data_IF_877724603334
#
_entry.id   IF_877724603334
#
_cell.length_a   1.000
_cell.length_b   1.000
_cell.length_c   1.000
_cell.angle_alpha   90.00
_cell.angle_beta   90.00
_cell.angle_gamma   90.00
#
_symmetry.space_group_name_H-M   'P 1'
#
loop_
_entity.id
_entity.type
_entity.pdbx_description
1 polymer ?
#
# COMPACT_ATOMS: atom_id res chain seq x y z
N UNK A 1 14.21 13.71 20.11
CA UNK A 1 14.04 12.41 19.98
C UNK A 1 14.51 12.55 18.32
N UNK A 2 15.37 11.88 17.37
CA UNK A 2 15.51 12.04 16.01
C UNK A 2 14.19 11.82 15.55
N UNK A 3 13.84 12.55 14.23
CA UNK A 3 13.02 12.36 13.49
C UNK A 3 12.88 10.85 12.79
N UNK A 4 11.77 10.65 12.59
CA UNK A 4 11.68 8.80 12.14
C UNK A 4 11.89 8.92 10.65
N UNK A 5 12.47 7.52 9.66
CA UNK A 5 12.92 7.76 8.62
C UNK A 5 11.14 6.88 8.15
N UNK A 6 11.40 7.24 6.88
CA UNK A 6 9.64 6.61 6.16
C UNK A 6 9.49 5.09 6.37
N UNK A 7 10.80 4.47 6.43
CA UNK A 7 10.48 2.79 6.62
C UNK A 7 9.91 2.77 8.30
N UNK A 8 10.09 3.47 9.11
CA UNK A 8 9.83 3.60 10.73
C UNK A 8 8.17 3.89 10.44
N UNK A 9 7.71 5.51 9.96
CA UNK A 9 6.38 5.42 9.92
C UNK A 9 5.80 4.95 9.45
N UNK A 10 6.10 3.96 8.31
CA UNK A 10 5.52 3.03 6.99
C UNK A 10 4.94 1.83 8.23
N UNK A 11 6.15 1.38 8.97
CA UNK A 11 5.62 0.11 9.70
C UNK A 11 4.88 0.76 10.72
N UNK A 12 4.78 2.25 11.34
CA UNK A 12 3.97 2.16 12.67
C UNK A 12 2.54 2.69 11.80
N UNK A 13 2.44 2.99 10.87
CA UNK A 13 1.89 3.29 9.95
C UNK A 13 0.22 1.80 9.58
N UNK A 14 1.17 1.25 9.06
CA UNK A 14 1.11 -0.55 9.15
C UNK A 14 0.25 -1.27 10.50
N UNK A 15 1.01 -1.34 11.36
CA UNK A 15 0.40 -1.63 12.66
C UNK A 15 -0.51 -1.12 12.94
N UNK A 16 -0.83 0.68 12.87
CA UNK A 16 -1.87 0.98 13.48
C UNK A 16 -3.24 1.04 12.82
N UNK A 17 -3.03 0.79 11.40
CA UNK A 17 -4.07 0.63 10.35
C UNK A 17 -4.51 -0.41 10.18
N UNK A 18 -3.79 -1.95 10.91
CA UNK A 18 -4.05 -3.49 10.75
C UNK A 18 -3.70 -3.86 9.32
N UNK A 19 -2.61 -3.29 8.73
CA UNK A 19 -2.46 -4.20 7.39
C UNK A 19 -1.11 -4.85 7.54
N UNK A 20 -0.39 -4.99 8.70
CA UNK A 20 0.35 -5.73 9.59
C UNK A 20 0.46 -5.92 10.61
N UNK A 21 0.90 -7.27 11.20
CA UNK A 21 0.51 -7.49 12.70
C UNK A 21 1.41 -6.66 13.59
N UNK A 22 1.45 -6.61 14.85
CA UNK A 22 2.73 -6.54 15.49
C UNK A 22 3.91 -6.70 15.39
N UNK A 23 4.55 -7.82 14.96
CA UNK A 23 5.64 -8.63 14.38
C UNK A 23 5.66 -8.09 13.31
N UNK A 24 5.33 -6.90 12.29
CA UNK A 24 5.53 -6.43 11.35
C UNK A 24 5.10 -7.26 10.03
N UNK A 25 4.61 -8.54 10.05
CA UNK A 25 3.98 -9.08 8.95
C UNK A 25 2.66 -8.80 8.46
N UNK A 26 2.97 -8.63 6.90
CA UNK A 26 2.04 -8.73 6.44
C UNK A 26 0.50 -9.66 6.47
N UNK A 27 -0.59 -8.97 6.80
CA UNK A 27 -2.21 -9.25 7.11
C UNK A 27 -2.55 -10.15 5.73
N UNK A 28 -2.52 -11.20 5.60
CA UNK A 28 -3.54 -11.92 4.12
C UNK A 28 -4.67 -12.91 5.00
N UNK A 29 -5.75 -12.42 4.52
CA UNK A 29 -6.76 -13.05 5.05
C UNK A 29 -7.62 -13.98 3.97
N UNK A 30 -8.68 -15.05 4.22
CA UNK A 30 -9.46 -15.19 2.80
C UNK A 30 -10.42 -14.11 2.55
N UNK A 31 -10.74 -12.89 3.02
CA UNK A 31 -11.55 -12.04 2.63
C UNK A 31 -10.14 -10.79 2.14
N UNK A 32 -9.68 -10.52 2.47
CA UNK A 32 -8.33 -9.36 1.98
C UNK A 32 -6.63 -10.02 1.49
N UNK A 33 -5.98 -9.13 0.77
CA UNK A 33 -5.10 -8.86 1.25
C UNK A 33 -4.56 -7.64 1.54
N UNK A 34 -3.57 -7.93 2.96
CA UNK A 34 -3.08 -6.15 3.33
C UNK A 34 -1.55 -6.09 3.80
N UNK A 35 -0.98 -5.45 3.71
CA UNK A 35 0.06 -4.91 4.37
C UNK A 35 1.19 -3.44 3.87
N UNK A 36 2.44 -3.38 4.11
CA UNK A 36 3.37 -2.21 3.60
C UNK A 36 4.52 -3.02 3.16
N UNK A 37 5.28 -2.74 2.33
CA UNK A 37 6.23 -2.61 1.95
C UNK A 37 7.08 -1.87 0.46
N UNK A 38 8.42 -1.81 0.39
CA UNK A 38 9.19 -1.18 -0.17
C UNK A 38 9.30 -2.28 -1.72
N UNK A 39 9.12 -2.86 -1.61
CA UNK A 39 9.81 -4.36 -2.64
C UNK A 39 8.34 -4.92 -3.31
N UNK A 40 7.14 -5.16 -3.24
CA UNK A 40 6.07 -5.57 -3.28
C UNK A 40 5.11 -4.56 -4.70
N UNK A 41 4.97 -5.28 -6.07
CA UNK A 41 4.81 -4.19 -6.89
C UNK A 41 3.26 -4.98 -7.22
N UNK A 42 2.55 -3.91 -7.67
CA UNK A 42 1.36 -3.99 -8.21
C UNK A 42 0.53 -5.53 -9.00
N UNK A 43 1.84 -5.62 -10.11
CA UNK A 43 1.72 -6.95 -10.78
C UNK A 43 1.59 -8.04 -9.74
N UNK A 44 2.47 -8.14 -8.70
CA UNK A 44 2.55 -9.14 -7.62
C UNK A 44 1.32 -9.00 -7.22
N UNK A 45 0.93 -8.02 -7.07
CA UNK A 45 -0.51 -7.92 -6.14
C UNK A 45 -1.81 -8.28 -6.74
N UNK A 46 -1.45 -7.98 -7.93
CA UNK A 46 -2.47 -8.40 -8.97
C UNK A 46 -2.40 -10.18 -9.05
N UNK A 47 -1.21 -10.48 -9.11
CA UNK A 47 -0.85 -12.21 -8.95
C UNK A 47 -1.39 -13.00 -8.13
N UNK A 48 -1.33 -12.70 -6.66
CA UNK A 48 -2.10 -12.64 -5.20
C UNK A 48 -3.30 -12.66 -5.23
N UNK A 49 -3.99 -11.54 -6.29
CA UNK A 49 -5.42 -11.17 -5.86
C UNK A 49 -5.85 -13.15 -6.73
N UNK A 50 -4.86 -12.79 -8.30
CA UNK A 50 -5.66 -13.88 -9.27
C UNK A 50 -6.57 -12.97 -10.33
N UNK A 51 -6.28 -11.59 -10.28
CA UNK A 51 -6.16 -10.76 -11.67
C UNK A 51 -4.87 -10.68 -12.26
N UNK A 52 -5.45 -10.43 -13.59
CA UNK A 52 -4.43 -9.58 -14.74
C UNK A 52 -5.19 -7.82 -14.86
N UNK A 53 -5.46 -7.45 -14.00
CA UNK A 53 -5.43 -5.82 -14.39
C UNK A 53 -4.26 -5.06 -13.91
N UNK A 54 -3.62 -5.59 -12.85
CA UNK A 54 -2.30 -5.06 -12.82
C UNK A 54 -1.19 -5.39 -13.80
N UNK A 55 -1.08 -6.07 -14.98
CA UNK A 55 -0.22 -6.49 -16.23
C UNK A 55 0.48 -5.70 -16.19
N UNK A 56 1.95 -5.84 -16.34
CA UNK A 56 2.90 -5.00 -16.47
C UNK A 56 3.08 -3.64 -15.91
N UNK A 57 2.57 -3.61 -14.75
CA UNK A 57 2.60 -2.35 -13.86
C UNK A 57 3.32 -2.72 -12.63
N UNK A 58 4.79 -2.16 -12.85
CA UNK A 58 5.86 -2.47 -11.53
C UNK A 58 6.24 -1.24 -10.83
N UNK A 59 5.26 -0.55 -10.38
CA UNK A 59 4.65 0.29 -9.41
C UNK A 59 4.62 0.04 -7.99
N UNK A 60 4.78 0.17 -6.95
CA UNK A 60 5.27 -0.01 -5.84
C UNK A 60 4.74 0.76 -4.71
N UNK A 61 3.55 0.32 -4.30
CA UNK A 61 2.87 0.92 -3.42
C UNK A 61 3.25 1.09 -1.88
N UNK A 62 3.66 1.90 -0.97
CA UNK A 62 4.11 1.98 0.16
C UNK A 62 2.87 0.91 1.51
N UNK A 63 1.75 0.53 1.21
CA UNK A 63 0.85 -0.11 1.71
C UNK A 63 -0.27 -0.18 1.20
N UNK A 64 -0.93 -1.42 1.24
CA UNK A 64 -2.28 -1.90 0.74
C UNK A 64 -3.26 -2.46 1.32
N UNK A 65 -4.39 -2.61 0.90
CA UNK A 65 -5.94 -3.46 1.56
C UNK A 65 -6.74 -3.47 0.83
N UNK A 66 -6.26 -4.67 0.26
CA UNK A 66 -7.34 -5.34 -1.23
C UNK A 66 -8.33 -6.12 -1.53
N UNK A 67 -9.44 -6.22 -1.51
CA UNK A 67 -10.27 -6.93 -0.68
C UNK A 67 -10.16 -8.00 -1.52
N UNK A 68 -11.06 -9.25 -1.87
CA UNK A 68 -11.16 -10.32 -3.10
C UNK A 68 -12.59 -10.19 -3.23
N UNK A 69 -13.48 -9.40 -2.60
CA UNK A 69 -14.89 -8.74 -3.18
C UNK A 69 -14.43 -7.42 -3.50
N UNK A 70 -14.76 -7.47 -4.84
CA UNK A 70 -14.64 -6.05 -5.36
C UNK A 70 -15.20 -5.16 -4.92
N UNK A 71 -16.50 -5.47 -4.66
CA UNK A 71 -17.77 -4.07 -4.53
C UNK A 71 -17.13 -3.42 -3.06
N UNK A 72 -15.97 -4.51 -1.73
CA UNK A 72 -15.06 -3.47 -1.44
C UNK A 72 -14.09 -2.52 -1.21
N UNK A 73 -13.90 -1.97 0.01
CA UNK A 73 -13.21 -0.60 0.13
C UNK A 73 -11.71 -1.15 -0.10
N UNK A 74 -11.11 -1.05 -1.29
CA UNK A 74 -9.71 -1.14 -1.37
C UNK A 74 -8.80 0.08 -0.56
N UNK A 75 -7.82 0.13 -0.25
CA UNK A 75 -7.28 1.24 0.55
C UNK A 75 -5.39 0.96 -0.13
N UNK A 76 -4.86 2.36 -1.05
CA UNK A 76 -3.41 2.71 -0.88
C UNK A 76 -3.20 3.53 0.30
N UNK A 77 -1.64 3.00 1.08
CA UNK A 77 -1.31 4.00 1.74
C UNK A 77 -0.10 4.53 1.09
N UNK A 78 0.32 5.59 1.31
CA UNK A 78 1.64 6.38 0.79
C UNK A 78 1.90 7.13 1.79
N UNK A 79 3.59 6.98 2.83
CA UNK A 79 4.25 7.11 3.62
C UNK A 79 5.42 8.16 3.34
N UNK A 80 5.69 9.07 4.07
CA UNK A 80 7.08 9.54 3.98
C UNK A 80 7.70 9.99 5.76
N UNK A 81 9.06 10.14 5.27
CA UNK A 81 9.74 10.28 6.50
C UNK A 81 9.38 11.48 7.25
N UNK A 82 9.52 11.95 8.40
CA UNK A 82 9.14 12.89 9.14
C UNK A 82 9.67 14.22 8.67
N UNK A 83 11.02 14.22 8.31
CA UNK A 83 11.56 15.45 7.58
C UNK A 83 11.14 15.97 6.64
N UNK A 84 10.46 15.17 6.10
CA UNK A 84 9.62 15.36 4.78
C UNK A 84 8.35 16.57 4.85
N UNK A 85 7.58 17.25 3.78
CA UNK A 85 6.89 18.06 4.02
C UNK A 85 5.89 17.24 3.16
N UNK A 86 4.87 16.55 3.85
CA UNK A 86 3.61 15.88 2.71
C UNK A 86 2.88 16.49 1.50
N UNK A 87 2.72 18.03 1.80
CA UNK A 87 2.04 19.10 1.53
C UNK A 87 2.71 19.20 -0.08
N UNK A 88 3.77 18.58 -0.29
CA UNK A 88 4.10 18.57 -1.54
C UNK A 88 3.27 17.59 -3.33
N UNK A 89 3.30 18.44 -3.76
CA UNK A 89 2.53 17.75 -4.98
C UNK A 89 2.85 16.39 -5.37
N UNK A 90 4.17 16.64 -5.47
CA UNK A 90 4.51 14.93 -6.05
C UNK A 90 4.16 13.86 -5.49
N UNK A 91 4.08 14.14 -4.17
CA UNK A 91 3.47 12.98 -2.93
C UNK A 91 1.97 12.92 -3.09
N UNK A 92 1.08 14.08 -3.69
CA UNK A 92 -0.13 13.89 -4.11
C UNK A 92 -0.67 13.45 -5.33
N UNK A 93 0.69 13.44 -6.02
CA UNK A 93 0.70 12.66 -7.34
C UNK A 93 1.18 11.45 -7.46
N UNK A 94 1.84 10.74 -6.63
CA UNK A 94 1.88 9.48 -6.23
C UNK A 94 0.93 8.89 -5.88
N UNK A 95 0.53 9.06 -4.48
CA UNK A 95 -0.53 8.43 -4.38
C UNK A 95 -1.69 7.84 -5.50
N UNK A 96 -2.28 10.01 -5.79
CA UNK A 96 -3.28 9.61 -7.01
C UNK A 96 -2.99 8.66 -7.84
N UNK A 97 -1.51 8.43 -8.20
CA UNK A 97 -1.41 7.78 -9.48
C UNK A 97 -1.66 5.70 -9.08
N UNK A 98 -1.08 5.74 -7.81
CA UNK A 98 -1.58 4.48 -7.16
C UNK A 98 -2.63 3.97 -6.95
N UNK A 99 -3.45 5.19 -6.44
CA UNK A 99 -4.69 4.96 -6.60
C UNK A 99 -5.66 4.82 -7.75
N UNK A 100 -5.48 5.41 -8.88
CA UNK A 100 -5.61 4.89 -10.44
C UNK A 100 -5.36 3.70 -10.65
N UNK A 101 -4.56 3.35 -10.34
CA UNK A 101 -4.11 1.97 -10.57
C UNK A 101 -4.68 0.40 -10.04
N UNK A 102 -5.40 1.09 -8.84
CA UNK A 102 -6.38 0.31 -7.78
C UNK A 102 -7.67 0.15 -8.63
N UNK A 103 -8.22 1.20 -8.92
CA UNK A 103 -9.40 1.28 -9.90
C UNK A 103 -9.27 1.07 -11.20
N UNK A 104 -8.68 0.19 -11.49
CA UNK A 104 -8.50 -0.99 -13.07
C UNK A 104 -9.02 -1.68 -12.12
N UNK A 105 -9.48 -2.75 -11.22
CA UNK A 105 -9.75 -3.92 -10.29
C UNK A 105 -10.80 -3.52 -9.43
N UNK A 106 -11.02 -2.38 -8.74
CA UNK A 106 -11.81 -2.00 -7.90
C UNK A 106 -13.00 -1.24 -8.73
#
# INVERSE_FOLDING_TARGET
>A
MPLRTEDQVRNEAGITLGFIDASGNNVDTAEYLSGVGQLTTFIQLGSRLGTTDFAGISDKPDGWLMPFNQNGVAIVLETKSEKEDISKKKWEKELTKNIEIMQKHY
#
